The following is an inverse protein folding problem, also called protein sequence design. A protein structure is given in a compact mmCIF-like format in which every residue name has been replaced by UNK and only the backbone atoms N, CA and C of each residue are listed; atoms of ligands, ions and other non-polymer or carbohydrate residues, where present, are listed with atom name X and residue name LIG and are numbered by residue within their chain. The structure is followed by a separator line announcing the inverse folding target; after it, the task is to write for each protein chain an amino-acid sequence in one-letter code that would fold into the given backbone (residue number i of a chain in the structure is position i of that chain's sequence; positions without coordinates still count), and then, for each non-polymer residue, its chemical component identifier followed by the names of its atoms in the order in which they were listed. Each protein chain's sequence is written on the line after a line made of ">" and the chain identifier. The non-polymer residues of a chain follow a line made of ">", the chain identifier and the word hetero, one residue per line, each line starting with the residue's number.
data_IF_182622945149
#
_entry.id   IF_182622945149
#
_cell.length_a   1.000
_cell.length_b   1.000
_cell.length_c   1.000
_cell.angle_alpha   90.00
_cell.angle_beta   90.00
_cell.angle_gamma   90.00
#
_symmetry.space_group_name_H-M   'P 1'
#
loop_
_entity.id
_entity.type
_entity.pdbx_description
1 polymer ?
#
# COMPACT_ATOMS: atom_id res chain seq x y z
N UNK A 1 -5.43 -5.63 9.34
CA UNK A 1 -6.73 -5.84 8.99
C UNK A 1 -7.66 -6.50 8.24
N UNK A 2 -8.25 -7.41 7.96
CA UNK A 2 -9.60 -8.00 7.08
C UNK A 2 -10.34 -6.81 6.88
N UNK A 3 -11.16 -6.34 8.35
CA UNK A 3 -11.90 -5.33 8.05
C UNK A 3 -10.85 -3.89 6.98
N UNK A 4 -10.12 -3.36 7.84
CA UNK A 4 -9.31 -2.52 7.42
C UNK A 4 -9.05 -2.33 5.87
N UNK A 5 -8.87 -3.65 5.50
CA UNK A 5 -8.64 -4.09 4.02
C UNK A 5 -9.58 -3.75 3.04
N UNK A 6 -10.93 -4.12 3.74
CA UNK A 6 -12.15 -4.26 3.07
C UNK A 6 -12.48 -2.84 2.84
N UNK A 7 -12.54 -1.89 3.92
CA UNK A 7 -12.59 -0.34 4.03
C UNK A 7 -11.75 0.13 2.80
N UNK A 8 -10.70 0.27 3.02
CA UNK A 8 -10.03 0.58 1.89
C UNK A 8 -9.91 0.40 0.53
N UNK A 9 -10.23 -0.91 -0.12
CA UNK A 9 -10.99 -1.38 -1.36
C UNK A 9 -12.02 -0.63 -1.57
N UNK A 10 -13.22 -1.00 -0.49
CA UNK A 10 -14.40 -0.23 -0.94
C UNK A 10 -14.03 1.47 -0.90
N UNK A 11 -13.03 1.98 -0.20
CA UNK A 11 -12.93 3.38 -0.64
C UNK A 11 -12.54 3.36 -2.14
N UNK A 12 -11.59 3.02 -2.91
CA UNK A 12 -10.87 2.78 -4.14
C UNK A 12 -12.06 2.41 -4.74
N UNK A 13 -13.00 1.02 -4.81
CA UNK A 13 -13.99 0.94 -5.66
C UNK A 13 -14.79 2.39 -5.83
N UNK A 14 -15.23 2.94 -4.77
CA UNK A 14 -16.23 3.85 -4.92
C UNK A 14 -16.10 4.82 -6.00
N UNK A 15 -14.25 5.54 -5.64
CA UNK A 15 -13.86 6.76 -6.22
C UNK A 15 -13.56 5.86 -7.70
N UNK A 16 -13.36 4.92 -8.26
CA UNK A 16 -13.71 4.47 -9.59
C UNK A 16 -12.03 3.73 -10.00
N UNK A 17 -11.50 3.04 -8.87
CA UNK A 17 -10.15 2.17 -9.25
C UNK A 17 -10.57 0.79 -8.84
N UNK A 18 -9.76 0.24 -9.64
CA UNK A 18 -9.83 -1.32 -9.99
C UNK A 18 -9.18 -1.65 -8.43
N UNK A 19 -9.62 -2.39 -7.14
CA UNK A 19 -8.79 -3.01 -6.47
C UNK A 19 -9.46 -4.53 -6.11
N UNK A 20 -7.36 -5.17 -5.57
CA UNK A 20 -7.81 -6.34 -5.68
C UNK A 20 -6.91 -6.78 -4.49
N UNK A 21 -7.60 -7.49 -2.84
CA UNK A 21 -7.07 -7.89 -1.86
C UNK A 21 -5.83 -8.80 -1.79
N UNK A 22 -4.67 -8.52 -1.23
CA UNK A 22 -3.83 -9.90 -0.79
C UNK A 22 -4.35 -10.18 0.64
N UNK A 23 -4.67 -11.45 1.36
CA UNK A 23 -4.97 -11.79 2.94
C UNK A 23 -3.58 -11.78 3.30
N UNK A 24 -2.26 -11.83 2.90
CA UNK A 24 -0.70 -10.94 3.49
C UNK A 24 -0.04 -10.71 2.65
N UNK A 25 1.06 -10.47 3.47
CA UNK A 25 2.43 -10.13 2.71
C UNK A 25 3.09 -10.39 1.62
N UNK A 26 2.89 -12.31 1.67
CA UNK A 26 3.60 -13.28 0.64
C UNK A 26 2.37 -13.49 -0.20
N UNK A 27 0.98 -13.17 0.25
CA UNK A 27 0.23 -13.71 -0.95
C UNK A 27 0.24 -12.09 -1.99
N UNK A 28 0.73 -10.55 -1.17
CA UNK A 28 0.70 -9.48 -1.69
C UNK A 28 1.99 -9.95 -2.65
N UNK A 29 2.91 -10.30 -2.70
CA UNK A 29 4.39 -10.34 -3.31
C UNK A 29 3.94 -10.97 -4.49
N UNK A 30 3.65 -12.40 -4.39
CA UNK A 30 3.03 -13.07 -5.38
C UNK A 30 2.21 -12.41 -6.26
N UNK A 31 0.86 -11.73 -5.73
CA UNK A 31 -0.21 -10.46 -6.73
C UNK A 31 0.81 -10.24 -7.67
N UNK A 32 1.80 -8.93 -6.92
CA UNK A 32 2.60 -7.88 -7.88
C UNK A 32 3.61 -8.53 -9.09
N UNK A 33 4.18 -9.80 -8.30
CA UNK A 33 4.83 -10.51 -9.68
C UNK A 33 3.88 -11.22 -10.45
N UNK A 34 3.14 -11.79 -10.59
CA UNK A 34 1.94 -12.53 -11.62
C UNK A 34 1.07 -11.34 -12.12
N UNK A 35 0.81 -10.57 -11.73
CA UNK A 35 -0.18 -9.54 -12.34
C UNK A 35 0.27 -8.04 -12.82
N UNK A 36 -0.66 -7.08 -12.87
CA UNK A 36 -0.44 -5.62 -13.22
C UNK A 36 -0.86 -4.61 -12.74
N UNK A 37 0.09 -3.75 -11.96
CA UNK A 37 -0.59 -3.07 -11.09
C UNK A 37 0.09 -1.77 -10.81
N UNK A 38 -0.68 -0.36 -10.86
CA UNK A 38 -0.57 0.92 -10.71
C UNK A 38 0.15 1.26 -9.44
N UNK A 39 -0.24 0.56 -8.16
CA UNK A 39 -0.06 1.10 -6.85
C UNK A 39 -0.13 -0.28 -5.80
N UNK A 40 0.30 -0.29 -5.36
CA UNK A 40 -0.16 -1.32 -3.67
C UNK A 40 0.27 -0.62 -2.55
N UNK A 41 -0.97 -0.57 -2.05
CA UNK A 41 -1.38 -0.11 -0.53
C UNK A 41 -1.19 -1.54 0.86
N UNK A 42 -0.08 -1.39 1.31
CA UNK A 42 -0.15 -2.33 2.73
C UNK A 42 0.22 -2.03 4.28
N UNK A 43 -0.63 -2.50 4.78
CA UNK A 43 -0.52 -2.19 6.23
C UNK A 43 1.17 -2.72 6.43
N UNK A 44 1.76 -2.05 7.86
CA UNK A 44 3.21 -2.68 8.28
C UNK A 44 2.75 -3.75 8.96
N UNK A 45 1.70 -4.58 9.84
CA UNK A 45 2.09 -5.27 10.53
C UNK A 45 0.67 -6.41 9.87
N UNK A 46 1.91 -7.37 8.75
CA UNK A 46 0.95 -8.38 8.23
C UNK A 46 2.05 -9.99 8.79
N UNK A 47 1.28 -10.66 8.67
CA UNK A 47 1.72 -12.11 8.97
C UNK A 47 1.90 -12.63 7.86
N UNK A 48 3.29 -13.41 8.02
CA UNK A 48 4.26 -14.08 6.87
C UNK A 48 5.28 -12.54 6.13
N UNK A 49 5.13 -11.97 6.47
CA UNK A 49 5.98 -10.53 5.16
C UNK A 49 5.41 -9.44 5.84
N UNK A 50 6.02 -8.62 6.41
CA UNK A 50 5.08 -7.40 6.75
C UNK A 50 5.54 -6.29 5.59
N UNK A 51 4.73 -5.14 5.53
CA UNK A 51 4.44 -4.15 4.75
C UNK A 51 5.67 -3.02 4.33
N UNK A 52 7.00 -3.50 5.67
CA UNK A 52 7.98 -2.56 5.05
C UNK A 52 8.93 -3.81 4.40
N UNK A 53 8.95 -5.06 4.71
CA UNK A 53 9.41 -5.88 4.00
C UNK A 53 9.17 -6.04 2.62
N UNK A 54 7.84 -6.06 2.59
CA UNK A 54 6.83 -6.29 1.03
C UNK A 54 7.40 -5.01 0.16
N UNK A 55 7.69 -3.82 0.81
CA UNK A 55 7.82 -2.55 0.15
C UNK A 55 9.23 -2.53 -0.54
N UNK A 56 10.24 -2.95 0.44
CA UNK A 56 11.50 -3.38 0.50
C UNK A 56 11.67 -4.50 -1.13
N UNK A 57 11.51 -5.40 -1.20
CA UNK A 57 11.46 -6.46 -2.01
C UNK A 57 10.94 -6.09 -3.41
N UNK A 58 9.63 -5.45 -3.25
CA UNK A 58 9.26 -4.65 -4.71
C UNK A 58 10.64 -3.39 -5.29
N UNK A 59 11.28 -2.12 -4.30
CA UNK A 59 11.96 -1.63 -4.35
C UNK A 59 13.21 -2.05 -5.10
N UNK A 60 13.42 -3.07 -4.48
CA UNK A 60 14.75 -4.15 -5.43
C UNK A 60 14.77 -5.03 -6.22
N UNK A 61 13.64 -5.10 -6.68
CA UNK A 61 12.68 -5.74 -7.89
C UNK A 61 13.05 -5.34 -8.99
N UNK A 62 13.86 -5.24 -10.15
CA UNK A 62 14.27 -4.65 -11.55
C UNK A 62 12.88 -4.19 -12.16
N UNK A 63 12.22 -4.82 -12.35
CA UNK A 63 10.95 -4.91 -12.97
C UNK A 63 9.58 -4.56 -12.21
N UNK A 64 9.65 -4.21 -11.01
CA UNK A 64 8.63 -3.58 -10.00
C UNK A 64 9.30 -2.44 -9.32
N UNK A 65 10.64 -1.92 -9.45
CA UNK A 65 10.94 -1.11 -9.03
C UNK A 65 10.66 0.46 -8.74
N UNK A 66 9.61 0.51 -10.26
CA UNK A 66 9.42 1.73 -10.37
C UNK A 66 7.20 1.94 -9.68
N UNK A 67 6.86 0.74 -9.53
CA UNK A 67 5.51 0.16 -8.89
C UNK A 67 5.19 1.16 -7.50
N UNK A 68 4.79 2.04 -7.58
CA UNK A 68 4.76 3.07 -5.93
C UNK A 68 3.81 2.35 -4.84
N UNK A 69 4.56 2.33 -3.76
CA UNK A 69 4.03 1.57 -2.75
C UNK A 69 3.64 3.01 -1.46
N UNK A 70 2.55 2.48 -0.93
CA UNK A 70 2.16 2.90 0.07
C UNK A 70 1.88 2.60 1.25
N UNK A 71 2.23 2.80 2.33
CA UNK A 71 2.15 2.49 3.70
C UNK A 71 1.17 2.77 4.09
N UNK A 72 0.10 1.83 5.11
CA UNK A 72 -0.75 2.53 5.88
C UNK A 72 -0.51 1.76 7.37
N UNK A 73 -0.27 2.94 8.43
CA UNK A 73 -0.30 2.20 9.50
C UNK A 73 -1.03 2.45 10.76
N UNK A 74 -1.43 1.76 12.07
CA UNK A 74 -1.92 1.69 12.11
C UNK A 74 -1.48 2.29 13.74
N UNK A 75 -0.47 2.26 13.89
CA UNK A 75 0.53 2.67 15.21
C UNK A 75 1.69 3.64 14.64
N UNK A 76 1.38 4.66 15.49
CA UNK A 76 2.26 6.09 15.19
C UNK A 76 3.72 5.65 15.74
N UNK A 77 4.48 4.83 15.43
CA UNK A 77 5.77 4.07 15.46
C UNK A 77 6.84 4.90 14.52
N UNK A 78 7.65 5.83 15.16
CA UNK A 78 8.45 6.22 14.42
C UNK A 78 9.54 5.83 13.67
N UNK A 79 10.04 4.71 14.39
CA UNK A 79 10.71 3.76 13.85
C UNK A 79 10.62 2.82 13.15
N UNK A 80 8.87 2.66 13.25
CA UNK A 80 8.28 2.07 11.47
C UNK A 80 8.52 2.70 10.03
N UNK A 81 8.24 4.45 10.12
CA UNK A 81 7.89 5.31 9.64
C UNK A 81 9.06 5.66 9.28
N UNK A 82 10.51 5.18 9.77
CA UNK A 82 12.13 5.31 9.00
C UNK A 82 11.92 4.48 8.31
N UNK A 83 11.78 3.16 8.82
CA UNK A 83 11.84 1.63 8.24
C UNK A 83 11.42 1.93 7.12
N UNK A 84 10.40 2.10 6.90
CA UNK A 84 9.23 1.99 5.76
C UNK A 84 9.95 3.53 4.66
N UNK A 85 10.41 4.36 5.01
CA UNK A 85 10.74 5.37 4.07
C UNK A 85 12.65 4.97 4.00
N UNK A 86 12.74 3.83 4.51
CA UNK A 86 14.49 3.29 4.21
C UNK A 86 14.34 2.10 3.08
N UNK A 87 13.22 1.64 3.24
CA UNK A 87 13.09 0.79 2.36
C UNK A 87 12.18 0.86 0.53
N UNK A 88 12.40 2.32 0.66
CA UNK A 88 11.48 3.38 -0.42
C UNK A 88 9.89 3.38 -0.49
N UNK A 89 9.41 3.14 0.17
CA UNK A 89 8.63 3.16 0.22
C UNK A 89 7.77 5.07 -0.28
N UNK A 90 6.99 4.73 -1.21
CA UNK A 90 6.62 6.49 -2.15
C UNK A 90 5.86 7.07 -0.98
N UNK A 91 4.86 6.79 -0.11
CA UNK A 91 3.90 7.27 0.53
C UNK A 91 4.06 6.52 2.18
N UNK A 92 3.72 7.45 3.33
CA UNK A 92 3.23 6.72 4.43
C UNK A 92 2.18 7.42 5.36
N UNK A 93 1.31 6.94 5.41
CA UNK A 93 0.29 7.40 5.97
C UNK A 93 -0.03 6.84 7.71
N UNK A 94 -0.05 8.00 8.57
CA UNK A 94 -0.35 6.73 9.76
C UNK A 94 -1.56 6.94 10.59
N UNK A 95 -2.80 6.16 10.56
CA UNK A 95 -3.99 6.29 10.81
C UNK A 95 -4.93 7.24 11.56
N UNK A 96 -4.03 7.72 12.68
CA UNK A 96 -4.78 8.66 13.39
C UNK A 96 -4.56 10.13 13.01
N UNK A 97 -4.00 10.40 12.18
CA UNK A 97 -4.11 11.21 11.05
C UNK A 97 -4.45 11.26 9.91
N UNK A 98 -5.46 10.16 9.83
CA UNK A 98 -5.81 10.71 8.08
C UNK A 98 -6.96 9.93 8.37
N UNK A 99 -7.64 10.67 7.14
CA UNK A 99 -9.30 10.75 6.84
C UNK A 99 -9.59 10.30 5.24
N UNK A 100 -10.50 9.59 5.01
CA UNK A 100 -10.56 9.07 3.58
C UNK A 100 -10.43 9.98 2.53
N UNK A 101 -10.57 11.12 2.35
CA UNK A 101 -10.10 12.16 1.48
C UNK A 101 -8.98 11.91 1.27
N UNK A 102 -7.75 12.45 2.80
CA UNK A 102 -6.24 11.88 2.62
C UNK A 102 -5.61 10.74 1.84
N UNK A 103 -6.39 9.98 1.92
CA UNK A 103 -6.47 8.37 1.20
C UNK A 103 -6.36 8.62 -0.10
N UNK A 104 -7.42 8.75 -0.35
CA UNK A 104 -7.69 8.90 -1.74
C UNK A 104 -7.30 10.26 -2.53
N UNK A 105 -6.86 11.09 -2.08
CA UNK A 105 -5.78 12.19 -2.98
C UNK A 105 -4.59 11.76 -2.99
N UNK A 106 -3.54 11.08 -1.47
CA UNK A 106 -3.07 10.45 -1.86
C UNK A 106 -2.21 9.34 -2.80
N UNK A 107 -3.75 8.63 -3.02
CA UNK A 107 -3.73 7.54 -4.20
C UNK A 107 -3.43 8.36 -5.58
N UNK A 108 -4.46 9.23 -5.51
CA UNK A 108 -4.93 10.32 -7.27
C UNK A 108 -3.58 11.32 -7.22
N UNK A 109 -2.32 11.68 -6.26
CA UNK A 109 -1.31 12.04 -6.42
C UNK A 109 0.33 10.76 -6.87
N UNK A 110 -0.24 9.43 -6.25
CA UNK A 110 0.57 8.81 -6.91
C UNK A 110 0.02 7.95 -8.26
N UNK A 111 -0.91 7.33 -8.73
CA UNK A 111 -1.35 7.40 -9.46
C UNK A 111 -1.74 8.23 -10.77
N UNK A 112 -2.65 9.16 -10.56
CA UNK A 112 -3.83 10.04 -10.95
C UNK A 112 -5.24 9.50 -10.85
N UNK A 113 -6.46 10.26 -11.39
CA UNK A 113 -7.30 9.76 -11.18
C UNK A 113 -7.96 8.42 -11.71
N UNK A 114 -8.98 7.77 -11.61
CA UNK A 114 -9.08 6.46 -12.14
C UNK A 114 -9.87 7.04 -13.68
N UNK A 115 -9.26 5.91 -14.32
CA UNK A 115 -9.81 5.73 -15.83
C UNK A 115 -11.67 5.97 -15.88
N UNK A 116 -12.26 6.75 -16.58
CA UNK A 116 -13.81 6.41 -16.59
C UNK A 116 -14.55 5.96 -17.66
#
# INVERSE_FOLDING_TARGET
>A
SLTVRELVRKLLSNRGYLADVAVDGMDGWNAVRAGHYDLVITDVDMPRLDGIELASLIKQDPHLKSLPVMIVSYKDREEDRLRGLEAGADYYITKGSFHDETLLQAVADLIGDPET
#
